data_IF_538727631461
#
_entry.id   IF_538727631461
#
_cell.length_a   1.000
_cell.length_b   1.000
_cell.length_c   1.000
_cell.angle_alpha   90.00
_cell.angle_beta   90.00
_cell.angle_gamma   90.00
#
_symmetry.space_group_name_H-M   'P 1'
#
loop_
_entity.id
_entity.type
_entity.pdbx_description
1 polymer ?
#
# COMPACT_ATOMS: atom_id res chain seq x y z
N UNK A 1 -32.75 19.94 8.37
CA UNK A 1 -32.42 19.36 6.52
C UNK A 1 -33.65 18.88 6.19
N UNK A 2 -34.33 19.35 4.79
CA UNK A 2 -35.39 18.94 4.06
C UNK A 2 -35.23 17.40 3.97
N UNK A 3 -36.63 17.08 3.60
CA UNK A 3 -36.46 15.54 2.92
C UNK A 3 -35.42 15.46 2.24
N UNK A 4 -34.84 14.01 2.43
CA UNK A 4 -33.88 13.52 1.15
C UNK A 4 -32.82 12.74 1.52
N UNK A 5 -31.93 12.40 0.20
CA UNK A 5 -30.48 11.38 0.58
C UNK A 5 -29.66 12.61 0.34
N UNK A 6 -28.53 12.70 1.19
CA UNK A 6 -27.21 13.69 1.57
C UNK A 6 -26.04 12.66 1.31
N UNK A 7 -25.34 13.31 0.74
CA UNK A 7 -23.73 12.69 1.34
C UNK A 7 -23.08 13.66 2.51
N UNK A 8 -22.50 12.84 3.43
CA UNK A 8 -22.52 13.70 4.64
C UNK A 8 -20.60 12.95 4.51
N UNK A 9 -19.58 14.50 4.39
CA UNK A 9 -18.19 14.06 4.70
C UNK A 9 -17.79 15.32 5.56
N UNK A 10 -16.73 14.67 6.23
CA UNK A 10 -16.46 15.60 7.31
C UNK A 10 -14.35 15.87 6.88
N UNK A 11 -14.62 17.57 6.56
CA UNK A 11 -13.54 18.00 5.59
C UNK A 11 -12.49 18.48 6.80
N UNK A 12 -11.35 18.19 6.83
CA UNK A 12 -10.23 18.39 7.63
C UNK A 12 -8.96 18.72 7.11
N UNK A 13 -8.10 18.95 6.96
CA UNK A 13 -6.37 18.33 6.19
C UNK A 13 -5.67 17.70 7.20
N UNK A 14 -5.65 17.00 8.23
CA UNK A 14 -4.93 16.02 8.51
C UNK A 14 -5.29 14.68 8.71
N UNK A 15 -6.59 14.76 8.77
CA UNK A 15 -7.20 13.42 9.14
C UNK A 15 -8.21 12.77 7.89
N UNK A 16 -8.65 12.09 7.59
CA UNK A 16 -9.73 11.25 6.51
C UNK A 16 -10.69 10.65 7.45
N UNK A 17 -12.15 10.95 7.21
CA UNK A 17 -13.18 10.25 8.00
C UNK A 17 -14.01 9.47 6.79
N UNK A 18 -14.80 8.82 6.86
CA UNK A 18 -15.40 7.74 6.50
C UNK A 18 -16.70 8.51 5.51
N UNK A 19 -17.12 8.43 4.33
CA UNK A 19 -18.44 9.19 3.76
C UNK A 19 -19.43 8.32 4.29
N UNK A 20 -20.23 8.86 4.51
CA UNK A 20 -21.87 8.80 4.70
C UNK A 20 -23.04 9.16 4.34
N UNK A 21 -23.62 8.25 3.50
CA UNK A 21 -25.14 8.17 3.00
C UNK A 21 -26.24 8.73 3.79
N UNK A 22 -26.53 10.09 4.19
CA UNK A 22 -27.64 9.69 4.69
C UNK A 22 -29.25 10.12 4.50
N UNK A 23 -30.03 9.44 4.68
CA UNK A 23 -31.70 9.09 3.86
C UNK A 23 -32.24 10.10 5.18
N UNK A 24 -32.50 11.43 4.93
CA UNK A 24 -33.66 11.99 5.90
C UNK A 24 -34.83 11.28 5.34
N UNK A 25 -36.01 10.81 6.31
CA UNK A 25 -37.09 11.12 6.30
C UNK A 25 -38.05 11.65 6.98
N UNK A 26 -39.14 12.16 7.22
CA UNK A 26 -40.04 12.80 7.77
C UNK A 26 -39.53 12.55 9.70
N UNK A 27 -39.75 11.43 9.89
CA UNK A 27 -39.73 10.89 11.40
C UNK A 27 -38.48 10.05 11.39
N UNK A 28 -37.65 9.91 10.61
CA UNK A 28 -36.35 9.32 10.85
C UNK A 28 -34.89 9.49 9.70
N UNK A 29 -33.85 9.29 9.87
CA UNK A 29 -32.47 9.74 9.73
C UNK A 29 -31.58 7.96 9.87
N UNK A 30 -31.64 7.58 8.91
CA UNK A 30 -30.49 6.02 8.66
C UNK A 30 -29.45 6.94 8.25
N UNK A 31 -28.39 6.76 8.74
CA UNK A 31 -26.93 6.94 8.27
C UNK A 31 -26.43 5.39 7.73
N UNK A 32 -25.46 5.40 6.28
CA UNK A 32 -25.03 4.26 6.20
C UNK A 32 -23.68 4.64 5.63
N UNK A 33 -22.69 4.05 6.18
CA UNK A 33 -21.39 4.19 5.52
C UNK A 33 -20.88 3.99 3.62
N UNK A 34 -20.75 4.57 3.30
CA UNK A 34 -20.63 4.78 1.77
C UNK A 34 -18.83 4.66 1.26
N UNK A 35 -18.67 4.18 -0.01
CA UNK A 35 -16.79 4.30 0.06
C UNK A 35 -17.10 5.04 -1.78
N UNK A 36 -16.02 5.33 -1.81
CA UNK A 36 -16.02 6.51 -3.50
C UNK A 36 -16.17 5.24 -4.48
N UNK A 37 -17.32 5.04 -5.54
CA UNK A 37 -17.35 4.11 -6.76
C UNK A 37 -18.33 3.18 -6.17
N UNK A 38 -18.90 2.75 -4.91
CA UNK A 38 -20.31 2.35 -4.86
C UNK A 38 -21.94 3.22 -5.55
N UNK A 39 -22.77 1.99 -6.08
CA UNK A 39 -23.83 2.51 -6.34
C UNK A 39 -24.41 3.22 -5.57
N UNK A 40 -25.42 4.24 -5.33
CA UNK A 40 -26.30 4.94 -4.39
C UNK A 40 -26.97 3.86 -4.01
N UNK A 41 -27.59 3.14 -4.54
CA UNK A 41 -28.79 2.31 -4.11
C UNK A 41 -27.91 1.11 -3.16
N UNK A 42 -26.79 1.17 -3.13
CA UNK A 42 -26.06 -0.05 -2.71
C UNK A 42 -26.64 0.07 -0.82
N UNK A 43 -27.30 -1.16 -0.32
CA UNK A 43 -27.30 -1.12 0.91
C UNK A 43 -25.88 -1.72 2.12
N UNK A 44 -26.35 -0.52 2.78
CA UNK A 44 -24.89 -0.89 3.99
C UNK A 44 -25.63 -0.99 5.66
N UNK A 45 -24.74 -1.26 6.69
CA UNK A 45 -25.03 -1.44 7.42
C UNK A 45 -25.60 0.44 8.39
N UNK A 46 -26.51 0.58 8.84
CA UNK A 46 -27.06 1.52 9.14
C UNK A 46 -26.22 1.68 10.57
N UNK A 47 -25.74 2.80 10.97
CA UNK A 47 -24.78 3.47 11.98
C UNK A 47 -25.78 4.06 12.89
N UNK A 48 -25.65 3.58 13.80
CA UNK A 48 -26.34 4.59 15.51
C UNK A 48 -26.71 5.61 15.35
N UNK A 49 -27.59 6.54 15.98
CA UNK A 49 -27.46 7.43 16.75
C UNK A 49 -26.87 7.51 17.85
N UNK A 50 -26.33 8.72 18.22
CA UNK A 50 -25.53 9.90 17.92
C UNK A 50 -24.27 9.09 16.99
N UNK A 51 -24.09 9.90 15.78
CA UNK A 51 -23.15 9.43 14.68
C UNK A 51 -21.75 9.61 15.63
N UNK A 52 -21.34 8.85 16.20
CA UNK A 52 -19.68 8.63 16.38
C UNK A 52 -18.73 8.12 14.98
N UNK A 53 -18.41 9.51 14.62
CA UNK A 53 -17.04 8.77 13.14
C UNK A 53 -15.42 9.01 13.80
N UNK A 54 -14.74 7.73 13.75
CA UNK A 54 -13.56 7.95 14.06
C UNK A 54 -13.05 8.13 12.67
N UNK A 55 -12.11 8.66 12.68
CA UNK A 55 -11.07 8.83 11.40
C UNK A 55 -10.15 7.33 10.97
N UNK A 56 -10.67 7.37 9.61
CA UNK A 56 -9.73 6.10 8.80
C UNK A 56 -8.14 6.38 8.75
N UNK A 57 -7.56 7.60 8.76
CA UNK A 57 -6.16 7.44 8.29
C UNK A 57 -5.74 9.10 8.72
N UNK A 58 -4.82 9.06 8.21
CA UNK A 58 -4.12 10.39 8.58
C UNK A 58 -3.83 10.29 6.84
N UNK A 59 -3.80 12.35 6.52
CA UNK A 59 -3.28 11.89 4.99
C UNK A 59 -1.95 12.87 4.86
N UNK A 60 -1.40 11.89 4.07
CA UNK A 60 -0.07 11.94 4.12
C UNK A 60 -0.06 12.70 2.35
N UNK A 61 0.51 14.30 2.57
CA UNK A 61 -0.01 15.32 1.13
C UNK A 61 1.24 15.06 0.45
N UNK A 62 2.73 14.70 1.43
CA UNK A 62 4.44 14.19 0.70
C UNK A 62 4.54 12.77 0.99
N UNK A 63 5.24 12.25 -0.56
CA UNK A 63 5.72 11.09 -0.52
C UNK A 63 6.61 11.04 -0.19
N UNK A 64 6.62 9.98 0.98
CA UNK A 64 8.12 9.58 1.79
C UNK A 64 9.46 9.05 0.77
N UNK A 65 10.50 10.20 1.15
CA UNK A 65 11.61 10.61 0.09
C UNK A 65 11.97 8.52 0.57
N UNK A 66 12.27 7.95 -0.97
CA UNK A 66 13.18 6.51 -0.60
C UNK A 66 14.54 6.92 -0.24
N UNK A 67 14.70 6.15 0.85
CA UNK A 67 16.19 6.14 1.96
C UNK A 67 17.12 5.44 0.69
N UNK A 68 18.36 5.28 1.22
CA UNK A 68 19.42 4.35 1.12
C UNK A 68 19.19 2.92 1.38
N UNK A 69 18.71 2.01 0.88
CA UNK A 69 18.97 0.76 1.26
C UNK A 69 19.81 0.15 0.79
N UNK A 70 20.53 -0.87 1.90
CA UNK A 70 21.44 -1.77 2.06
C UNK A 70 21.56 -2.73 1.01
N UNK A 71 20.32 -3.32 1.33
CA UNK A 71 19.89 -4.66 1.10
C UNK A 71 19.43 -4.39 -0.51
N UNK A 72 18.92 -3.36 -0.73
CA UNK A 72 18.74 -2.64 -2.48
C UNK A 72 19.79 -2.60 -3.00
N UNK A 73 20.81 -1.73 -2.42
CA UNK A 73 21.96 -2.21 -3.24
C UNK A 73 22.82 -3.64 -3.84
N UNK A 74 22.53 -3.96 -2.51
CA UNK A 74 22.76 -5.75 -2.77
C UNK A 74 22.27 -6.48 -4.01
N UNK A 75 20.55 -6.34 -3.78
CA UNK A 75 19.59 -6.63 -5.17
C UNK A 75 19.91 -5.83 -6.29
N UNK A 76 20.59 -4.66 -6.78
CA UNK A 76 21.28 -4.33 -7.41
C UNK A 76 21.77 -5.09 -9.04
N UNK A 77 21.11 -5.26 -10.44
CA UNK A 77 22.06 -6.26 -11.06
C UNK A 77 23.14 -6.11 -11.31
N UNK A 78 23.38 -4.48 -10.86
CA UNK A 78 25.19 -3.89 -11.12
C UNK A 78 25.93 -4.81 -10.26
N UNK A 79 25.99 -4.72 -8.98
CA UNK A 79 26.18 -5.39 -7.99
C UNK A 79 26.21 -7.14 -7.83
N UNK A 80 25.40 -7.42 -7.94
CA UNK A 80 24.97 -8.97 -8.40
C UNK A 80 25.83 -9.61 -9.64
N UNK A 81 26.03 -8.65 -10.70
CA UNK A 81 26.85 -9.17 -11.93
C UNK A 81 27.76 -8.63 -11.37
N UNK A 82 28.51 -8.02 -10.84
CA UNK A 82 30.34 -7.56 -10.34
C UNK A 82 30.60 -9.08 -9.19
N UNK A 83 29.60 -8.82 -8.08
CA UNK A 83 30.04 -10.37 -7.18
C UNK A 83 29.99 -11.36 -7.77
N UNK A 84 29.37 -11.71 -8.79
CA UNK A 84 29.25 -13.32 -9.83
C UNK A 84 30.04 -12.94 -10.42
N UNK A 85 31.02 -12.14 -11.30
CA UNK A 85 31.91 -11.99 -12.03
C UNK A 85 33.81 -12.52 -10.98
N UNK A 86 33.51 -11.72 -9.62
CA UNK A 86 34.85 -11.70 -8.74
C UNK A 86 34.14 -13.38 -8.47
N UNK A 87 33.31 -13.95 -7.94
CA UNK A 87 32.88 -15.84 -7.46
C UNK A 87 33.67 -16.40 -8.99
N UNK A 88 33.16 -16.10 -9.88
CA UNK A 88 33.67 -16.52 -11.18
C UNK A 88 35.58 -16.74 -11.45
N UNK A 89 36.12 -15.39 -11.17
CA UNK A 89 37.39 -15.81 -11.01
C UNK A 89 38.73 -16.41 -10.31
N UNK A 90 37.18 -16.68 -8.89
CA UNK A 90 38.15 -17.08 -7.61
C UNK A 90 37.75 -19.05 -8.22
N UNK A 91 36.43 -19.03 -8.55
CA UNK A 91 36.20 -20.37 -8.30
C UNK A 91 37.10 -21.07 -9.86
N UNK A 92 36.96 -20.02 -10.80
CA UNK A 92 37.52 -20.86 -12.51
C UNK A 92 38.76 -21.35 -12.07
N UNK A 93 39.76 -21.03 -11.58
CA UNK A 93 41.07 -21.31 -11.48
C UNK A 93 41.27 -22.65 -10.39
N UNK A 94 40.37 -22.51 -9.60
CA UNK A 94 40.26 -24.07 -8.45
C UNK A 94 39.63 -25.33 -9.30
N UNK A 95 38.30 -24.92 -10.52
CA UNK A 95 38.07 -26.00 -10.98
C UNK A 95 38.83 -26.76 -12.20
N UNK A 96 39.85 -25.55 -13.12
CA UNK A 96 40.59 -25.82 -13.61
C UNK A 96 41.74 -26.94 -13.25
N UNK A 97 42.21 -26.96 -11.93
CA UNK A 97 43.36 -27.50 -11.21
C UNK A 97 42.44 -28.81 -10.65
N UNK A 98 41.60 -29.16 -10.44
CA UNK A 98 40.55 -30.26 -10.17
C UNK A 98 40.45 -31.08 -11.49
N UNK A 99 40.43 -30.70 -12.42
CA UNK A 99 40.18 -31.27 -13.78
C UNK A 99 41.95 -31.48 -14.62
N UNK A 100 42.97 -31.37 -14.00
CA UNK A 100 44.01 -31.00 -14.80
C UNK A 100 44.72 -32.29 -14.03
N UNK A 101 44.72 -32.84 -14.02
CA UNK A 101 45.59 -34.31 -13.47
C UNK A 101 45.50 -35.03 -15.11
N UNK A 102 46.58 -34.11 -16.37
CA UNK A 102 46.97 -34.78 -17.17
C UNK A 102 47.77 -35.21 -17.33
N UNK A 103 47.85 -36.71 -17.70
CA UNK A 103 49.37 -37.63 -17.51
C UNK A 103 50.60 -36.76 -18.37
N UNK A 104 51.80 -37.04 -17.64
CA UNK A 104 52.84 -36.84 -17.97
C UNK A 104 52.98 -37.62 -19.63
N UNK A 105 53.28 -37.01 -20.94
CA UNK A 105 53.82 -37.70 -21.99
C UNK A 105 55.16 -38.57 -21.43
#
# INVERSE_FOLDING_TARGET
VPEGDYLLEVWTTSLEFPKLKLSVRQDSVAAVKTDTGLEWSTAGLPLPYPLLLAPRAKREYFAKREGFSILGLFANPYMLMMGFSVVMLVVMPRMMKSMGECPPE
#
